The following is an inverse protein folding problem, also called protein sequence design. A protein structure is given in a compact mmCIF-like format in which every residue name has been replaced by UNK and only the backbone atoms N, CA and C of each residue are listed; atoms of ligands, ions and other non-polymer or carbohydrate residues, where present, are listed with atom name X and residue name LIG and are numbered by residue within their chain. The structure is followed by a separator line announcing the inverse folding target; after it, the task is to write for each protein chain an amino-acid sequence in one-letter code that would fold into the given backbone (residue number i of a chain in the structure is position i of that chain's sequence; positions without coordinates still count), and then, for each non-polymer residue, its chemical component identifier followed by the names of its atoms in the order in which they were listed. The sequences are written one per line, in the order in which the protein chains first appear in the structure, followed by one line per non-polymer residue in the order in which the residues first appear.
data_IF_263722962859
#
_entry.id   IF_263722962859
#
_cell.length_a   1.000
_cell.length_b   1.000
_cell.length_c   1.000
_cell.angle_alpha   90.00
_cell.angle_beta   90.00
_cell.angle_gamma   90.00
#
_symmetry.space_group_name_H-M   'P 1'
#
loop_
_entity.id
_entity.type
_entity.pdbx_description
1 polymer ?
#
# COMPACT_ATOMS: atom_id res chain seq x y z
N UNK A 1 2.55 15.83 -9.10
CA UNK A 1 1.22 15.28 -10.36
C UNK A 1 0.49 15.93 -10.60
N UNK A 2 0.03 16.47 -11.49
CA UNK A 2 -1.58 17.34 -10.94
C UNK A 2 -1.91 15.96 -11.87
N UNK A 3 -3.47 15.71 -11.12
CA UNK A 3 -4.43 15.09 -11.79
C UNK A 3 -5.78 16.07 -11.54
N UNK A 4 -6.06 16.24 -12.62
CA UNK A 4 -7.62 17.54 -12.68
C UNK A 4 -8.29 16.60 -12.89
N UNK A 5 -9.73 16.35 -11.48
CA UNK A 5 -10.59 15.99 -11.93
C UNK A 5 -11.64 16.90 -11.63
N UNK A 6 -12.54 17.19 -12.58
CA UNK A 6 -14.08 18.00 -12.76
C UNK A 6 -14.73 17.03 -11.82
N UNK A 7 -15.43 17.46 -10.43
CA UNK A 7 -16.33 16.91 -9.40
C UNK A 7 -17.45 17.82 -10.01
N UNK A 8 -18.95 16.87 -10.63
CA UNK A 8 -20.30 17.22 -10.21
C UNK A 8 -20.73 16.52 -8.94
N UNK A 9 -21.36 17.04 -8.36
CA UNK A 9 -22.45 17.23 -7.34
C UNK A 9 -23.79 17.09 -8.20
N UNK A 10 -24.43 16.38 -8.24
CA UNK A 10 -25.94 16.40 -8.72
C UNK A 10 -26.14 17.55 -9.19
N UNK A 11 -26.25 17.89 -10.22
CA UNK A 11 -27.05 18.96 -10.87
C UNK A 11 -26.59 20.17 -10.53
N UNK A 12 -25.66 21.42 -11.03
CA UNK A 12 -25.60 22.62 -11.28
C UNK A 12 -25.08 23.17 -9.77
N UNK A 13 -23.78 22.62 -9.44
CA UNK A 13 -23.26 23.08 -8.65
C UNK A 13 -21.90 23.32 -9.53
N UNK A 14 -21.17 24.36 -8.83
CA UNK A 14 -19.65 24.99 -9.58
C UNK A 14 -18.42 23.64 -9.62
N UNK A 15 -18.43 23.56 -10.44
CA UNK A 15 -16.92 22.28 -10.98
C UNK A 15 -16.06 22.44 -9.77
N UNK A 16 -15.91 21.73 -9.07
CA UNK A 16 -14.77 21.25 -7.66
C UNK A 16 -13.52 20.59 -8.02
N UNK A 17 -12.68 21.28 -8.80
CA UNK A 17 -11.38 21.00 -8.94
C UNK A 17 -10.99 20.36 -7.86
N UNK A 18 -10.28 19.35 -7.95
CA UNK A 18 -9.49 18.53 -6.98
C UNK A 18 -7.69 18.28 -7.69
N UNK A 19 -7.21 18.33 -6.95
CA UNK A 19 -5.67 18.16 -7.08
C UNK A 19 -5.11 17.27 -6.09
N UNK A 20 -4.13 16.31 -6.68
CA UNK A 20 -3.23 15.86 -5.93
C UNK A 20 -1.90 16.24 -5.89
N UNK A 21 -0.97 16.35 -4.74
CA UNK A 21 0.04 16.67 -4.64
C UNK A 21 1.24 16.15 -3.35
N UNK A 22 2.23 15.91 -3.98
CA UNK A 22 3.46 15.39 -3.51
C UNK A 22 4.26 16.25 -2.36
N UNK A 23 4.18 17.64 -2.85
CA UNK A 23 5.00 19.00 -2.04
C UNK A 23 4.23 19.68 -1.02
N UNK A 24 4.79 19.92 -0.27
CA UNK A 24 4.03 21.27 0.66
C UNK A 24 3.92 22.54 -0.54
N UNK A 25 4.35 22.51 -1.55
CA UNK A 25 4.73 23.97 -2.31
C UNK A 25 3.99 23.55 -3.26
N UNK A 26 3.28 23.02 -4.00
CA UNK A 26 2.00 22.17 -4.68
C UNK A 26 0.72 22.28 -3.91
N UNK A 27 0.81 22.31 -2.66
CA UNK A 27 -0.02 21.85 -1.83
C UNK A 27 -0.83 23.15 -1.44
N UNK A 28 0.19 23.76 -0.90
CA UNK A 28 -0.19 25.77 -1.18
C UNK A 28 -0.74 26.56 -2.38
N UNK A 29 0.27 26.15 -3.66
CA UNK A 29 -0.35 26.90 -4.33
C UNK A 29 -2.39 26.20 -4.66
N UNK A 30 -1.88 24.99 -4.72
CA UNK A 30 -3.70 24.57 -4.79
C UNK A 30 -4.46 25.41 -3.59
N UNK A 31 -4.40 24.83 -2.78
CA UNK A 31 -4.97 25.90 -2.00
C UNK A 31 -5.03 27.47 -2.22
N UNK A 32 -4.10 28.10 -2.55
CA UNK A 32 -4.22 29.63 -2.99
C UNK A 32 -5.11 29.76 -3.99
N UNK A 33 -5.28 28.53 -5.04
CA UNK A 33 -6.16 28.90 -6.33
C UNK A 33 -7.61 28.53 -5.48
N UNK A 34 -7.88 28.01 -4.85
CA UNK A 34 -9.09 27.95 -4.27
C UNK A 34 -9.68 26.16 -4.44
N UNK A 35 -8.63 25.37 -4.84
CA UNK A 35 -9.05 24.28 -5.41
C UNK A 35 -8.94 23.10 -3.40
N UNK A 36 -9.75 21.85 -4.29
CA UNK A 36 -9.60 20.83 -3.09
C UNK A 36 -8.39 20.17 -3.26
N UNK A 37 -7.35 19.87 -2.57
CA UNK A 37 -5.85 19.18 -2.53
C UNK A 37 -6.50 17.66 -1.57
N UNK A 38 -5.49 16.93 -2.01
CA UNK A 38 -4.95 15.76 -1.43
C UNK A 38 -3.80 15.76 -1.64
N UNK A 39 -2.71 15.66 -0.43
CA UNK A 39 -1.73 15.32 -0.37
C UNK A 39 -1.17 13.69 0.30
N UNK A 40 -0.12 13.69 -0.58
CA UNK A 40 0.38 12.43 -0.98
C UNK A 40 2.14 12.28 -0.97
N UNK A 41 2.49 12.79 0.39
CA UNK A 41 3.88 13.45 1.01
C UNK A 41 4.85 12.49 0.02
N UNK A 42 5.56 12.85 -0.71
CA UNK A 42 7.12 11.82 -1.09
C UNK A 42 7.25 11.30 0.42
N UNK A 43 7.72 12.36 1.25
CA UNK A 43 7.94 11.70 2.67
C UNK A 43 7.23 11.49 3.57
N UNK A 44 7.50 10.63 3.90
CA UNK A 44 6.43 10.23 5.59
C UNK A 44 6.69 10.82 6.25
N UNK A 45 7.75 11.48 6.64
CA UNK A 45 8.27 12.42 7.70
C UNK A 45 8.00 13.55 8.00
N UNK A 46 7.21 14.11 6.91
CA UNK A 46 6.37 15.07 6.81
C UNK A 46 4.96 15.66 6.79
N UNK A 47 4.55 14.29 7.15
CA UNK A 47 2.65 14.47 7.17
C UNK A 47 1.87 15.55 7.77
N UNK A 48 3.06 16.15 9.05
CA UNK A 48 1.81 17.51 9.54
C UNK A 48 2.17 18.71 9.25
N UNK A 49 3.28 18.51 7.96
CA UNK A 49 3.28 19.81 7.19
C UNK A 49 2.65 20.06 6.11
N UNK A 50 1.69 19.22 6.10
CA UNK A 50 0.39 19.27 4.85
C UNK A 50 -0.96 18.97 5.51
N UNK A 51 -1.03 19.78 7.13
CA UNK A 51 -2.20 19.96 7.44
C UNK A 51 -3.19 21.13 6.56
N UNK A 52 -2.77 21.80 5.91
CA UNK A 52 -3.58 22.83 4.85
C UNK A 52 -4.39 21.90 3.77
N UNK A 53 -3.98 20.90 3.53
CA UNK A 53 -4.55 20.01 2.60
C UNK A 53 -6.01 19.66 2.86
N UNK A 54 -6.43 19.13 2.07
CA UNK A 54 -8.67 18.85 2.08
C UNK A 54 -8.60 17.31 2.49
N UNK A 55 -7.03 16.61 2.70
CA UNK A 55 -7.05 15.09 2.98
C UNK A 55 -5.55 14.85 2.88
N UNK A 56 -4.76 14.08 3.15
CA UNK A 56 -3.09 13.37 3.42
C UNK A 56 -3.44 12.05 3.40
N UNK A 57 -3.09 11.58 2.09
CA UNK A 57 -2.56 9.93 2.20
C UNK A 57 -1.17 9.21 2.41
N UNK A 58 -0.77 8.05 2.69
CA UNK A 58 0.01 7.56 2.62
C UNK A 58 1.30 7.35 1.20
N UNK A 59 0.23 6.71 0.65
CA UNK A 59 0.31 5.92 -1.04
C UNK A 59 -1.15 6.28 -2.04
N UNK A 60 -1.00 6.99 -2.90
CA UNK A 60 -2.23 7.10 -3.83
C UNK A 60 -2.49 5.81 -4.04
N UNK A 61 -2.35 4.74 -3.87
CA UNK A 61 -3.55 3.34 -3.94
C UNK A 61 -4.50 3.61 -2.62
N UNK A 62 -4.05 4.60 -1.84
CA UNK A 62 -5.48 4.62 -0.62
C UNK A 62 -6.46 5.50 -1.61
N UNK A 63 -6.39 6.35 -2.58
CA UNK A 63 -7.41 7.25 -2.41
C UNK A 63 -8.70 6.88 -3.61
N UNK A 64 -9.33 7.27 -3.22
CA UNK A 64 -11.32 6.95 -3.12
C UNK A 64 -11.82 8.42 -3.78
N UNK A 65 -11.61 8.16 -4.99
CA UNK A 65 -12.67 8.79 -6.11
C UNK A 65 -13.98 9.29 -5.52
N UNK A 66 -14.70 8.55 -5.06
CA UNK A 66 -16.25 8.33 -4.64
C UNK A 66 -16.00 9.50 -3.67
N UNK A 67 -15.07 10.05 -2.70
CA UNK A 67 -15.11 10.67 -1.64
C UNK A 67 -15.13 12.14 -1.81
N UNK A 68 -14.36 12.29 -3.15
CA UNK A 68 -14.40 13.41 -4.19
C UNK A 68 -15.59 13.90 -4.34
N UNK A 69 -16.56 13.18 -4.70
CA UNK A 69 -17.77 13.13 -6.11
C UNK A 69 -17.25 12.66 -7.60
N UNK A 70 -16.06 11.69 -7.67
CA UNK A 70 -15.49 11.28 -8.71
C UNK A 70 -16.21 9.57 -9.07
N UNK A 71 -15.89 9.31 -10.25
CA UNK A 71 -16.21 7.73 -10.21
C UNK A 71 -15.22 7.21 -9.78
N UNK A 72 -15.96 5.91 -8.81
CA UNK A 72 -14.90 4.97 -8.58
C UNK A 72 -13.66 4.14 -9.70
N UNK A 73 -12.92 3.83 -9.04
CA UNK A 73 -12.24 2.91 -10.41
C UNK A 73 -12.92 1.46 -10.44
N UNK A 74 -12.30 0.99 -11.71
CA UNK A 74 -12.92 -0.14 -12.14
C UNK A 74 -12.52 -1.31 -12.20
N UNK A 75 -11.21 -1.40 -11.40
CA UNK A 75 -9.63 -2.00 -11.53
C UNK A 75 -9.49 -2.87 -10.51
N UNK A 76 -10.75 -2.91 -9.29
CA UNK A 76 -10.45 -3.41 -8.15
C UNK A 76 -11.83 -4.47 -8.59
N UNK A 77 -10.32 -5.49 -8.32
CA UNK A 77 -11.34 -6.99 -7.75
C UNK A 77 -11.80 -7.58 -6.21
N UNK A 78 -12.68 -7.79 -5.93
CA UNK A 78 -13.05 -8.18 -4.51
C UNK A 78 -12.39 -7.92 -3.46
N UNK A 79 -12.52 -6.50 -3.39
CA UNK A 79 -11.78 -5.75 -2.27
C UNK A 79 -10.00 -5.66 -2.48
N UNK A 80 -9.54 -5.50 -3.78
CA UNK A 80 -8.25 -5.79 -3.48
C UNK A 80 -7.99 -5.64 -5.36
N UNK A 81 -7.00 -4.87 -5.01
CA UNK A 81 -6.33 -4.10 -6.51
C UNK A 81 -5.21 -4.74 -7.06
N UNK A 82 -5.47 -5.26 -8.06
CA UNK A 82 -4.25 -6.14 -8.60
C UNK A 82 -2.79 -5.31 -9.61
N UNK A 83 -1.73 -4.81 -8.52
CA UNK A 83 -0.46 -3.94 -9.21
C UNK A 83 0.47 -5.12 -9.98
N UNK A 84 1.23 -4.03 -10.36
CA UNK A 84 3.04 -4.85 -10.73
C UNK A 84 3.58 -5.34 -9.80
N UNK A 85 3.95 -6.63 -10.40
CA UNK A 85 4.68 -7.76 -9.70
C UNK A 85 5.69 -6.85 -9.02
N UNK A 86 5.59 -6.67 -7.21
CA UNK A 86 6.88 -6.52 -6.55
C UNK A 86 8.05 -7.24 -6.09
N UNK A 87 9.19 -7.96 -6.20
CA UNK A 87 9.44 -8.84 -5.25
C UNK A 87 10.88 -7.97 -4.61
N UNK A 88 10.38 -9.11 -3.32
CA UNK A 88 11.55 -8.22 -2.37
C UNK A 88 11.71 -9.90 -1.62
N UNK A 89 13.49 -9.02 -1.28
CA UNK A 89 14.10 -10.89 -0.30
C UNK A 89 15.02 -9.83 0.36
N UNK A 90 15.02 -11.12 1.71
CA UNK A 90 15.88 -10.78 3.04
C UNK A 90 15.65 -11.71 3.53
N UNK A 91 15.87 -11.12 4.84
CA UNK A 91 16.44 -12.23 6.32
C UNK A 91 14.76 -12.42 6.96
N UNK A 92 13.98 -13.14 7.17
CA UNK A 92 12.82 -13.12 7.80
C UNK A 92 13.71 -13.16 9.91
N UNK A 93 13.23 -12.08 10.28
CA UNK A 93 14.00 -12.37 12.04
C UNK A 93 12.36 -11.70 12.66
N UNK A 94 12.19 -12.37 13.86
CA UNK A 94 11.56 -11.46 14.85
C UNK A 94 9.77 -10.96 14.12
N UNK A 95 9.04 -11.91 12.71
CA UNK A 95 8.21 -11.11 12.27
C UNK A 95 8.47 -10.30 11.09
N UNK A 96 9.11 -10.14 11.16
CA UNK A 96 9.97 -9.08 9.93
C UNK A 96 11.13 -9.34 9.12
N UNK A 97 10.74 -8.56 7.83
CA UNK A 97 11.41 -9.29 6.58
C UNK A 97 12.58 -7.85 7.12
N UNK A 98 13.66 -8.47 7.20
CA UNK A 98 14.72 -7.33 6.67
C UNK A 98 15.39 -7.55 5.31
N UNK A 99 15.23 -6.14 4.55
CA UNK A 99 15.72 -6.61 3.22
C UNK A 99 17.04 -6.44 3.05
N UNK A 100 17.74 -7.13 2.23
CA UNK A 100 19.33 -6.76 1.97
C UNK A 100 19.37 -5.17 1.42
N UNK A 101 20.17 -4.53 2.36
CA UNK A 101 20.29 -3.15 1.94
C UNK A 101 21.34 -3.04 0.75
N UNK A 102 21.85 -3.82 0.39
CA UNK A 102 23.20 -3.57 -0.44
C UNK A 102 23.86 -4.34 -1.39
N UNK A 103 22.66 -5.43 -2.06
CA UNK A 103 23.24 -5.75 -3.20
C UNK A 103 22.21 -6.45 -4.39
N UNK A 104 21.70 -5.49 -5.50
CA UNK A 104 21.27 -5.96 -6.68
C UNK A 104 19.73 -5.74 -7.03
N UNK A 105 19.01 -6.01 -5.72
CA UNK A 105 17.33 -5.32 -5.91
C UNK A 105 17.13 -3.53 -5.98
N UNK A 106 16.31 -3.25 -6.41
CA UNK A 106 15.45 -1.66 -6.60
C UNK A 106 15.24 -1.14 -5.31
N UNK A 107 15.76 -0.51 -4.75
CA UNK A 107 15.54 0.23 -2.96
C UNK A 107 13.65 0.30 -3.48
N UNK A 108 13.03 -0.36 -2.77
CA UNK A 108 11.44 -0.28 -2.74
C UNK A 108 11.29 1.16 -2.35
N UNK A 109 10.23 1.70 -4.00
CA UNK A 109 10.20 3.56 -3.21
C UNK A 109 9.36 3.63 -2.46
N UNK A 110 9.41 5.01 -1.26
CA UNK A 110 9.39 5.22 -0.48
C UNK A 110 7.71 5.79 -0.54
N UNK A 111 6.79 5.70 -1.78
CA UNK A 111 5.53 5.73 -1.57
C UNK A 111 4.67 4.65 -1.17
N UNK A 112 5.52 3.38 -1.32
CA UNK A 112 4.71 1.81 -0.47
C UNK A 112 4.72 1.76 0.86
N UNK A 113 3.38 1.74 1.09
CA UNK A 113 2.93 2.35 2.36
C UNK A 113 1.06 1.06 2.26
N UNK A 114 1.21 0.49 3.16
CA UNK A 114 -0.33 -0.17 3.19
C UNK A 114 -0.21 -1.39 3.70
N UNK A 115 -1.19 -2.68 3.06
CA UNK A 115 -1.63 -4.22 3.34
C UNK A 115 -1.50 -4.22 1.54
N UNK A 116 -0.72 -5.14 1.59
CA UNK A 116 -0.53 -5.82 0.26
C UNK A 116 -0.72 -7.72 0.00
N UNK A 117 -1.41 -8.13 -0.35
CA UNK A 117 -1.48 -9.26 -1.16
C UNK A 117 -0.32 -10.02 -1.71
N UNK A 118 -0.22 -11.38 -1.45
CA UNK A 118 1.26 -12.18 -2.73
C UNK A 118 1.52 -13.25 -1.98
N UNK A 119 2.47 -13.44 -2.10
CA UNK A 119 3.42 -14.78 -2.22
C UNK A 119 4.62 -14.71 -1.45
N UNK A 120 4.74 -16.02 -0.13
CA UNK A 120 6.26 -15.72 0.42
C UNK A 120 6.96 -16.78 -0.01
N UNK A 121 7.97 -17.13 0.10
CA UNK A 121 9.07 -18.23 -0.18
C UNK A 121 10.19 -18.23 0.99
N UNK A 122 10.64 -19.30 1.54
CA UNK A 122 11.67 -19.69 2.59
C UNK A 122 12.46 -20.36 1.64
N UNK A 123 13.83 -20.53 2.18
CA UNK A 123 14.68 -21.51 1.83
C UNK A 123 14.23 -22.98 1.43
N UNK A 124 12.98 -23.38 1.49
CA UNK A 124 12.43 -24.74 0.90
C UNK A 124 11.65 -24.24 -0.09
N UNK A 125 11.41 -25.29 -1.19
CA UNK A 125 10.53 -25.42 -2.34
C UNK A 125 8.98 -25.00 -2.15
N UNK A 126 8.36 -24.75 -1.26
CA UNK A 126 6.98 -24.31 -0.58
C UNK A 126 6.68 -22.92 -0.90
N UNK A 127 5.38 -22.44 -1.80
CA UNK A 127 5.23 -21.22 -1.53
C UNK A 127 4.23 -20.98 -0.79
N UNK A 128 3.88 -19.95 0.03
CA UNK A 128 2.77 -19.82 0.89
C UNK A 128 2.32 -18.41 0.49
N UNK A 129 0.62 -18.37 0.89
CA UNK A 129 0.23 -16.87 0.45
C UNK A 129 -0.27 -15.91 1.71
N UNK A 130 0.42 -14.74 1.73
CA UNK A 130 0.47 -14.19 2.53
C UNK A 130 -0.08 -12.66 2.50
N UNK A 131 -0.35 -11.77 3.30
CA UNK A 131 -0.67 -10.88 3.63
C UNK A 131 0.77 -10.28 3.79
N UNK A 132 1.35 -8.95 3.76
CA UNK A 132 1.82 -8.17 3.90
C UNK A 132 1.91 -6.93 4.36
N UNK A 133 2.07 -6.33 5.45
CA UNK A 133 2.15 -4.80 5.91
C UNK A 133 3.57 -4.17 5.65
N UNK A 134 2.78 -2.94 4.96
CA UNK A 134 4.34 -2.27 4.64
C UNK A 134 4.32 -0.83 5.53
N UNK A 135 5.16 -0.60 6.16
CA UNK A 135 5.06 0.76 6.74
C UNK A 135 6.32 1.52 7.10
N UNK A 136 5.99 2.78 8.02
CA UNK A 136 7.61 3.14 8.76
C UNK A 136 7.38 3.30 10.48
N UNK A 137 8.48 3.04 10.45
CA UNK A 137 8.85 3.79 11.88
C UNK A 137 9.89 4.84 12.09
N UNK A 138 9.43 5.42 13.01
CA UNK A 138 10.37 6.73 13.19
C UNK A 138 10.72 6.21 14.44
N UNK A 139 12.53 6.21 14.58
CA UNK A 139 13.33 6.62 15.34
C UNK A 139 14.09 7.08 15.34
N UNK A 140 14.16 8.43 16.05
CA UNK A 140 14.99 9.81 16.50
C UNK A 140 14.67 10.65 14.64
N UNK A 141 15.81 10.66 14.22
CA UNK A 141 15.94 11.39 12.88
C UNK A 141 15.84 10.27 11.45
N UNK A 142 15.60 9.29 11.80
CA UNK A 142 15.54 8.24 10.62
C UNK A 142 14.56 7.17 10.92
N UNK A 143 13.67 7.60 9.14
CA UNK A 143 12.63 6.25 9.48
C UNK A 143 13.05 5.19 8.81
N UNK A 144 12.61 4.07 9.19
CA UNK A 144 13.12 2.77 8.72
C UNK A 144 12.03 2.18 8.62
N UNK A 145 11.74 1.53 7.24
CA UNK A 145 10.80 0.69 6.34
C UNK A 145 10.60 -0.28 7.28
N UNK A 146 9.35 -0.39 7.75
CA UNK A 146 8.25 -2.38 8.41
C UNK A 146 8.11 -2.70 7.68
N UNK A 147 8.85 -4.27 7.06
CA UNK A 147 7.37 -4.91 6.12
C UNK A 147 7.55 -6.29 7.62
N UNK A 148 5.93 -6.63 7.65
CA UNK A 148 5.39 -7.43 8.10
C UNK A 148 4.82 -8.65 7.53
N UNK A 149 5.38 -9.63 6.79
CA UNK A 149 4.70 -10.75 6.26
C UNK A 149 3.82 -11.73 7.54
N UNK A 150 2.84 -11.77 6.79
CA UNK A 150 1.60 -12.64 7.78
C UNK A 150 1.29 -13.93 6.86
N UNK A 151 2.08 -15.20 7.37
CA UNK A 151 1.97 -16.56 6.44
C UNK A 151 0.45 -16.80 6.58
N UNK A 152 -0.20 -17.11 5.44
CA UNK A 152 -1.57 -17.58 5.60
C UNK A 152 -1.57 -19.20 5.95
N UNK A 153 -2.49 -19.60 6.80
CA UNK A 153 -2.51 -21.38 6.85
C UNK A 153 -1.19 -22.14 7.42
N UNK A 154 -0.36 -21.41 8.22
CA UNK A 154 0.58 -21.51 9.07
C UNK A 154 1.23 -21.30 10.17
N UNK A 155 1.79 -21.36 11.14
CA UNK A 155 2.15 -21.37 12.03
C UNK A 155 3.67 -20.83 11.78
N UNK A 156 3.73 -19.39 11.76
CA UNK A 156 5.06 -19.00 11.86
C UNK A 156 6.66 -19.35 12.91
N UNK A 157 6.24 -20.15 13.98
CA UNK A 157 7.21 -20.35 14.87
C UNK A 157 8.77 -21.27 14.85
N UNK A 158 8.57 -21.81 13.27
CA UNK A 158 9.61 -22.31 12.75
C UNK A 158 10.76 -21.93 11.72
N UNK A 159 10.34 -20.46 11.50
CA UNK A 159 10.97 -19.70 10.02
C UNK A 159 11.66 -18.67 10.67
N UNK A 160 12.29 -18.35 12.02
CA UNK A 160 12.99 -17.51 12.04
C UNK A 160 14.38 -17.30 11.85
N UNK A 161 15.18 -16.69 11.13
CA UNK A 161 16.60 -16.38 10.47
C UNK A 161 16.34 -17.10 9.40
N UNK A 162 15.82 -17.70 8.50
CA UNK A 162 15.66 -17.84 7.24
C UNK A 162 15.59 -17.03 6.33
N UNK A 163 15.66 -17.86 5.16
CA UNK A 163 15.99 -16.60 3.76
C UNK A 163 14.19 -16.48 3.37
N UNK A 164 14.23 -15.16 3.02
CA UNK A 164 12.71 -15.16 2.46
C UNK A 164 12.69 -14.00 1.52
N UNK A 165 11.62 -15.10 0.41
CA UNK A 165 11.39 -13.82 -1.02
C UNK A 165 9.68 -13.94 -0.80
N UNK A 166 9.80 -12.35 -0.87
CA UNK A 166 7.30 -12.18 -1.07
C UNK A 166 8.00 -11.81 -2.43
N UNK A 167 6.28 -11.61 -3.33
CA UNK A 167 5.95 -11.40 -4.03
C UNK A 167 4.12 -10.67 -4.19
N UNK A 168 4.46 -9.37 -3.76
CA UNK A 168 3.52 -8.49 -3.82
C UNK A 168 2.96 -8.46 -5.33
N UNK A 169 1.53 -8.99 -5.23
CA UNK A 169 0.39 -8.98 -6.33
C UNK A 169 -0.51 -8.36 -6.44
N UNK A 170 -1.06 -7.48 -5.29
CA UNK A 170 -2.25 -7.02 -5.09
C UNK A 170 -1.90 -5.79 -4.00
N UNK A 171 -3.00 -4.77 -3.78
CA UNK A 171 -3.10 -4.15 -2.57
C UNK A 171 -4.29 -4.17 -2.15
N UNK A 172 -4.75 -4.51 -0.78
CA UNK A 172 -5.65 -5.01 0.19
C UNK A 172 -6.39 -3.79 -0.04
N UNK A 173 -7.54 -3.40 -0.06
CA UNK A 173 -8.47 -2.27 0.56
C UNK A 173 -9.28 -2.37 2.01
N UNK A 174 -8.64 -1.76 3.01
CA UNK A 174 -9.52 -1.70 4.00
C UNK A 174 -11.32 -1.01 3.69
N UNK A 175 -12.04 -1.46 4.39
CA UNK A 175 -13.47 -0.51 4.15
C UNK A 175 -13.12 -0.40 6.04
N UNK A 176 -13.13 0.98 5.55
CA UNK A 176 -13.22 2.10 6.74
C UNK A 176 -14.81 2.23 7.10
N UNK A 177 -14.64 1.96 8.19
CA UNK A 177 -16.19 2.40 9.15
C UNK A 177 -15.46 3.40 9.55
N UNK A 178 -16.22 4.53 9.15
CA UNK A 178 -15.60 6.18 10.25
C UNK A 178 -15.05 6.26 11.07
N UNK A 179 -14.03 6.62 10.97
CA UNK A 179 -13.33 6.14 12.88
C UNK A 179 -11.83 6.31 12.76
N UNK A 180 -10.66 7.36 12.09
CA UNK A 180 -9.66 6.63 12.18
C UNK A 180 -8.36 5.37 12.55
N UNK A 181 -8.84 4.67 12.42
CA UNK A 181 -8.07 3.06 11.90
C UNK A 181 -6.64 3.46 10.96
N UNK A 182 -6.44 4.35 9.83
CA UNK A 182 -5.83 4.64 8.32
C UNK A 182 -3.82 4.53 9.08
N UNK A 183 -3.86 4.54 10.67
CA UNK A 183 -2.60 4.35 10.79
C UNK A 183 -1.92 2.98 11.60
N UNK A 184 -3.29 2.24 11.23
CA UNK A 184 -2.71 1.34 12.16
C UNK A 184 -2.68 -0.31 11.09
N UNK A 185 -1.93 -0.74 10.79
CA UNK A 185 -0.71 -1.78 10.01
C UNK A 185 -1.44 -3.02 10.34
N UNK A 186 -1.97 -3.10 11.05
CA UNK A 186 -2.08 -4.14 12.11
C UNK A 186 -2.88 -5.44 11.46
N UNK A 187 -2.55 -6.63 10.46
CA UNK A 187 -3.32 -7.22 9.89
C UNK A 187 -4.41 -8.31 10.50
N UNK A 188 -5.66 -7.81 10.44
CA UNK A 188 -6.94 -8.38 10.85
C UNK A 188 -7.34 -9.65 9.95
N UNK A 189 -7.86 -10.66 10.49
CA UNK A 189 -8.82 -11.98 9.88
C UNK A 189 -9.48 -11.63 9.00
N UNK A 190 -10.32 -10.25 8.67
CA UNK A 190 -11.03 -10.40 7.25
C UNK A 190 -9.66 -10.13 6.48
N UNK A 191 -8.52 -9.39 6.78
CA UNK A 191 -7.78 -9.10 5.70
C UNK A 191 -7.19 -10.27 5.23
N UNK A 192 -6.99 -11.09 5.87
CA UNK A 192 -6.59 -12.82 6.14
C UNK A 192 -7.87 -13.35 4.71
N UNK A 193 -8.92 -13.55 5.28
CA UNK A 193 -10.39 -13.87 4.79
C UNK A 193 -10.17 -13.59 2.98
N UNK A 194 -9.79 -11.99 3.39
CA UNK A 194 -10.08 -11.60 2.04
C UNK A 194 -8.81 -12.06 0.84
N UNK A 195 -7.46 -12.02 1.96
CA UNK A 195 -6.30 -12.70 1.25
C UNK A 195 -6.52 -13.83 0.63
N UNK A 196 -7.12 -14.80 0.81
CA UNK A 196 -7.04 -16.17 0.67
C UNK A 196 -8.05 -16.42 -0.20
N UNK A 197 -9.07 -15.43 -0.15
CA UNK A 197 -10.28 -15.43 -1.76
C UNK A 197 -9.10 -15.02 -2.79
N UNK A 198 -9.02 -13.41 -3.16
CA UNK A 198 -8.15 -12.82 -3.63
C UNK A 198 -7.43 -14.31 -4.54
N UNK A 199 -6.34 -14.44 -3.68
CA UNK A 199 -5.23 -15.61 -4.03
C UNK A 199 -5.62 -16.39 -4.97
N UNK A 200 -6.97 -17.21 -4.85
CA UNK A 200 -7.55 -18.15 -5.39
C UNK A 200 -7.62 -17.74 -7.06
N UNK A 201 -8.22 -16.00 -7.08
CA UNK A 201 -8.55 -16.02 -8.50
C UNK A 201 -7.61 -15.96 -9.65
N UNK A 202 -7.52 -16.15 -10.87
CA UNK A 202 -6.83 -15.89 -11.93
C UNK A 202 -6.10 -14.96 -12.01
N UNK A 203 -6.59 -13.66 -11.79
CA UNK A 203 -5.08 -12.71 -11.60
C UNK A 203 -4.43 -12.43 -10.82
N UNK A 204 -4.33 -13.21 -9.74
CA UNK A 204 -3.31 -13.12 -9.15
C UNK A 204 -2.69 -14.71 -8.73
N UNK A 205 -3.02 -15.67 -9.97
CA UNK A 205 -2.44 -17.13 -9.79
C UNK A 205 -0.79 -16.99 -9.93
N UNK A 206 -0.23 -17.67 -8.78
CA UNK A 206 1.34 -18.22 -8.85
C UNK A 206 1.78 -18.70 -10.26
N UNK A 207 1.20 -19.42 -10.70
CA UNK A 207 0.98 -20.31 -11.96
C UNK A 207 1.85 -19.43 -12.66
N UNK A 208 1.31 -18.27 -12.84
CA UNK A 208 1.92 -17.13 -14.03
C UNK A 208 3.16 -16.27 -13.74
N UNK A 209 3.74 -16.58 -12.16
CA UNK A 209 4.63 -15.76 -11.85
C UNK A 209 5.37 -16.86 -11.18
N UNK A 210 5.74 -18.26 -11.60
CA UNK A 210 6.57 -19.27 -11.54
C UNK A 210 8.70 -18.72 -11.70
N UNK A 211 8.30 -18.15 -12.94
CA UNK A 211 9.90 -16.94 -12.97
C UNK A 211 10.36 -16.39 -12.11
N UNK A 212 9.80 -15.90 -10.97
CA UNK A 212 10.51 -14.63 -10.11
C UNK A 212 11.04 -15.59 -8.73
N UNK A 213 10.61 -16.78 -8.50
CA UNK A 213 10.96 -17.71 -7.27
C UNK A 213 12.39 -18.43 -7.69
N UNK A 214 12.54 -18.43 -8.71
CA UNK A 214 14.10 -19.05 -9.63
C UNK A 214 15.14 -18.74 -8.60
#
# INVERSE_FOLDING_TARGET
MMISGSCKKNGSGPIALLVIEDSLVGVKAGKAAGVKVVAVPSLQIESDSYSIADSTLHSLLEFQPEQWGLPQFGDWVDNTLPIEPIHLAGVFRNGLLQTYADNELPALPDQIWGLYIGWAKFDGPKVFKAVISIGWSVCGCNSKRKIRPCILNESDADKDDSKMQLLLMGYLRRSCSAGNILNNLDILDEDKLTAVAALNLPAYSHQSCTSFFV
#
